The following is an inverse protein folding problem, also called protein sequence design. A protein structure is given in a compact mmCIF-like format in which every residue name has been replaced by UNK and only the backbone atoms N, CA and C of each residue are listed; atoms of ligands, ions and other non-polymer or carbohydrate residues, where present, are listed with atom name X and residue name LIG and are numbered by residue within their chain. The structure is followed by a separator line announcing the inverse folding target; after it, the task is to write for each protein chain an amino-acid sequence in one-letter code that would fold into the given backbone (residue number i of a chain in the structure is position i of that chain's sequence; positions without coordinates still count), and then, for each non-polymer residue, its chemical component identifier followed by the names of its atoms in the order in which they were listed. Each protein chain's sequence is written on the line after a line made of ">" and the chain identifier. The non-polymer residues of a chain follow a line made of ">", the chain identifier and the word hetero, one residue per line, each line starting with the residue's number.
data_IF_871617855024
#
_entry.id   IF_871617855024
#
_cell.length_a   1.000
_cell.length_b   1.000
_cell.length_c   1.000
_cell.angle_alpha   90.00
_cell.angle_beta   90.00
_cell.angle_gamma   90.00
#
_symmetry.space_group_name_H-M   'P 1'
#
loop_
_entity.id
_entity.type
_entity.pdbx_description
1 polymer ?
#
# COMPACT_ATOMS: atom_id res chain seq x y z
N UNK A 1 3.38 4.77 11.59
CA UNK A 1 2.77 3.70 10.52
C UNK A 1 3.38 2.50 10.76
N UNK A 2 2.89 1.49 11.40
CA UNK A 2 3.30 0.33 11.69
C UNK A 2 2.37 -0.66 10.13
N UNK A 3 3.61 -1.32 9.90
CA UNK A 3 3.81 -2.21 8.54
C UNK A 3 3.92 -3.47 8.58
N UNK A 4 2.77 -4.18 8.01
CA UNK A 4 2.99 -5.74 7.79
C UNK A 4 2.87 -6.27 6.82
N UNK A 5 3.94 -6.98 5.99
CA UNK A 5 4.29 -7.18 4.80
C UNK A 5 4.33 -8.41 4.61
N UNK A 6 3.47 -9.48 4.07
CA UNK A 6 3.18 -10.74 3.78
C UNK A 6 3.67 -11.31 1.99
N UNK A 7 4.47 -11.84 1.90
CA UNK A 7 4.65 -12.58 0.76
C UNK A 7 4.10 -13.90 0.77
N UNK A 8 3.02 -13.77 -0.18
CA UNK A 8 2.15 -14.77 -0.32
C UNK A 8 2.68 -15.78 -1.65
N UNK A 9 3.28 -17.23 -1.24
CA UNK A 9 3.51 -18.17 -2.10
C UNK A 9 5.22 -17.55 -3.32
N UNK A 10 5.37 -16.44 -2.91
CA UNK A 10 6.66 -15.97 -3.35
C UNK A 10 7.57 -15.68 -2.35
N UNK A 11 9.14 -15.35 -2.99
CA UNK A 11 10.09 -15.52 -1.85
C UNK A 11 10.30 -14.16 -1.58
N UNK A 12 10.63 -13.70 -0.29
CA UNK A 12 10.50 -12.56 0.72
C UNK A 12 11.75 -12.19 -0.17
N UNK A 13 11.75 -10.34 -0.05
CA UNK A 13 12.69 -9.77 -0.54
C UNK A 13 13.21 -8.53 0.25
N UNK A 14 14.10 -8.30 0.49
CA UNK A 14 14.59 -6.82 1.30
C UNK A 14 14.34 -6.01 0.66
N UNK A 15 14.70 -5.82 -0.52
CA UNK A 15 14.22 -4.50 -1.36
C UNK A 15 13.36 -4.30 -1.72
N UNK A 16 12.25 -5.10 -2.33
CA UNK A 16 10.73 -5.31 -2.78
C UNK A 16 10.26 -4.33 -1.14
N UNK A 17 10.54 -4.89 0.48
CA UNK A 17 10.02 -4.36 1.71
C UNK A 17 10.71 -2.91 1.76
N UNK A 18 11.79 -2.96 1.59
CA UNK A 18 12.31 -1.30 1.18
C UNK A 18 11.50 -0.35 0.65
N UNK A 19 11.04 -1.02 -0.23
CA UNK A 19 10.52 -0.05 -1.30
C UNK A 19 8.87 0.19 -0.65
N UNK A 20 8.22 -0.62 -0.23
CA UNK A 20 7.14 -0.50 -0.04
C UNK A 20 7.27 0.21 1.64
N UNK A 21 8.04 -0.04 2.05
CA UNK A 21 8.22 1.07 3.24
C UNK A 21 8.10 1.81 3.18
N UNK A 22 9.39 2.71 2.28
CA UNK A 22 9.86 4.44 1.82
C UNK A 22 8.12 4.75 0.92
N UNK A 23 7.45 3.80 0.23
CA UNK A 23 6.32 4.80 -0.10
C UNK A 23 4.92 4.96 0.39
N UNK A 24 5.21 3.82 2.05
CA UNK A 24 4.27 4.18 2.48
C UNK A 24 4.27 5.05 3.57
N UNK A 25 5.67 5.18 3.75
CA UNK A 25 6.20 6.55 4.58
C UNK A 25 5.96 7.89 4.31
N UNK A 26 5.98 7.77 2.66
CA UNK A 26 5.12 9.51 2.31
C UNK A 26 3.77 10.00 2.68
N UNK A 27 3.24 8.28 2.53
CA UNK A 27 1.91 8.57 2.86
C UNK A 27 1.71 9.09 4.01
N UNK A 28 2.52 8.46 5.35
CA UNK A 28 2.20 8.25 6.32
C UNK A 28 2.15 9.73 7.15
N UNK A 29 2.65 10.75 6.44
CA UNK A 29 2.87 12.14 6.70
C UNK A 29 1.55 12.94 6.03
N UNK A 30 0.75 12.70 5.17
CA UNK A 30 -0.75 12.64 4.70
C UNK A 30 -1.77 12.45 6.34
N UNK A 31 -1.33 11.45 7.30
CA UNK A 31 -2.37 11.12 8.35
C UNK A 31 -2.40 11.94 8.94
N UNK A 32 -3.00 12.18 9.97
CA UNK A 32 -2.88 13.04 11.40
C UNK A 32 -3.27 12.30 12.75
N UNK A 33 -2.89 10.70 12.62
CA UNK A 33 -2.68 10.07 13.34
C UNK A 33 -2.03 8.55 13.40
N UNK A 34 -1.83 7.87 14.45
CA UNK A 34 -1.23 6.57 13.49
C UNK A 34 -1.69 5.47 13.10
N UNK A 35 -1.02 4.91 12.35
CA UNK A 35 -2.02 3.59 11.28
C UNK A 35 -1.39 2.76 11.22
N UNK A 36 -2.10 1.83 10.92
CA UNK A 36 -1.78 0.25 10.94
C UNK A 36 -1.92 0.08 9.03
N UNK A 37 -0.74 -0.78 8.30
CA UNK A 37 -0.86 -0.96 7.49
C UNK A 37 -0.62 -2.90 7.06
N UNK A 38 -1.15 -3.65 6.72
CA UNK A 38 -1.07 -4.65 6.38
C UNK A 38 -1.23 -5.05 4.70
N UNK A 39 -0.43 -5.19 4.23
CA UNK A 39 0.26 -5.54 2.80
C UNK A 39 0.70 -6.63 2.48
N UNK A 40 -0.63 -7.72 1.46
CA UNK A 40 0.15 -8.52 0.67
C UNK A 40 0.61 -8.47 -0.29
N UNK A 41 1.67 -9.10 -1.15
CA UNK A 41 2.15 -9.07 -2.07
C UNK A 41 2.28 -10.66 -2.67
N UNK A 42 1.82 -10.65 -3.87
CA UNK A 42 1.89 -12.04 -4.76
C UNK A 42 2.12 -11.75 -5.97
N UNK A 43 2.56 -12.85 -6.58
CA UNK A 43 2.43 -12.78 -8.34
C UNK A 43 0.81 -13.88 -8.47
N UNK A 44 0.71 -13.55 -9.64
CA UNK A 44 -0.51 -14.19 -10.51
C UNK A 44 -0.01 -14.38 -11.77
N UNK A 45 -0.27 -15.34 -12.25
CA UNK A 45 0.31 -15.50 -13.55
C UNK A 45 1.34 -14.89 -13.77
N UNK A 46 1.05 -14.30 -14.69
CA UNK A 46 2.25 -13.42 -15.25
C UNK A 46 2.40 -12.04 -14.33
N UNK A 47 1.76 -11.45 -13.76
CA UNK A 47 1.49 -10.37 -12.91
C UNK A 47 1.46 -10.21 -11.50
N UNK A 48 2.41 -9.09 -11.22
CA UNK A 48 2.46 -8.48 -9.78
C UNK A 48 1.35 -8.21 -8.94
N UNK A 49 0.87 -8.06 -7.82
CA UNK A 49 -0.43 -7.69 -7.67
C UNK A 49 -0.10 -7.48 -6.07
N UNK A 50 -0.42 -6.19 -5.30
CA UNK A 50 0.13 -5.81 -4.12
C UNK A 50 -1.41 -5.33 -3.58
N UNK A 51 -1.54 -5.30 -1.87
CA UNK A 51 -3.05 -5.11 -1.48
C UNK A 51 -2.61 -4.34 -0.23
N UNK A 52 -3.46 -3.93 -0.10
CA UNK A 52 -3.62 -3.11 1.29
C UNK A 52 -4.49 -3.06 2.01
N UNK A 53 -4.86 -2.80 3.35
CA UNK A 53 -5.54 -2.64 4.40
C UNK A 53 -5.02 -1.72 4.69
N UNK A 54 -5.16 -0.23 5.27
CA UNK A 54 -4.69 0.72 5.66
C UNK A 54 -6.09 1.04 6.75
N UNK A 55 -5.52 1.23 8.22
CA UNK A 55 -6.69 1.49 9.43
C UNK A 55 -5.79 2.98 9.97
N UNK A 56 -6.51 3.90 10.12
CA UNK A 56 -6.24 5.10 10.53
C UNK A 56 -7.53 6.03 11.12
N UNK A 57 -7.32 5.16 12.57
CA UNK A 57 -9.19 6.23 12.71
C UNK A 57 -10.01 5.77 12.54
N UNK A 58 -10.68 6.17 11.72
CA UNK A 58 -12.09 6.15 11.00
C UNK A 58 -11.34 5.78 9.87
N UNK A 59 -10.73 6.11 9.27
CA UNK A 59 -10.48 5.80 8.16
C UNK A 59 -10.34 4.50 7.55
N UNK A 60 -10.83 3.74 6.63
CA UNK A 60 -9.76 2.40 6.12
C UNK A 60 -10.02 2.37 4.89
N UNK A 61 -8.64 2.07 4.51
CA UNK A 61 -8.69 2.39 2.89
C UNK A 61 -8.12 0.66 2.65
N UNK A 62 -8.81 -0.20 1.51
CA UNK A 62 -8.72 -1.03 0.98
C UNK A 62 -8.20 -1.00 -0.46
N UNK A 63 -7.27 -1.43 -0.83
CA UNK A 63 -6.98 -1.01 -2.41
C UNK A 63 -5.90 -2.03 -2.97
N UNK A 64 -5.91 -2.49 -4.22
CA UNK A 64 -5.12 -3.44 -4.56
C UNK A 64 -4.16 -2.69 -5.85
N UNK A 65 -3.00 -2.74 -6.29
CA UNK A 65 -2.13 -2.07 -7.38
C UNK A 65 -1.49 -3.32 -7.89
N UNK A 66 -1.08 -3.37 -9.66
CA UNK A 66 -1.08 -4.66 -10.25
C UNK A 66 -0.17 -3.98 -11.06
N UNK A 67 0.66 -5.28 -11.76
CA UNK A 67 1.69 -4.52 -12.72
C UNK A 67 1.58 -5.76 -13.76
N UNK A 68 2.15 -5.78 -15.25
CA UNK A 68 2.43 -6.80 -15.76
C UNK A 68 4.11 -6.83 -15.36
N UNK A 69 4.27 -8.35 -16.15
CA UNK A 69 6.00 -8.89 -16.17
C UNK A 69 6.18 -8.96 -14.75
N UNK A 70 5.43 -9.33 -14.00
CA UNK A 70 6.18 -9.58 -12.61
C UNK A 70 7.47 -8.37 -11.73
N UNK A 71 6.55 -7.19 -12.14
CA UNK A 71 7.30 -5.94 -11.64
C UNK A 71 6.06 -5.81 -10.20
N UNK A 72 6.79 -6.18 -9.59
CA UNK A 72 6.66 -5.82 -8.02
C UNK A 72 6.42 -4.43 -8.04
N UNK A 73 7.80 -3.90 -8.03
CA UNK A 73 7.57 -2.28 -7.55
C UNK A 73 6.56 -1.34 -8.29
N UNK A 74 6.57 -1.40 -10.04
CA UNK A 74 5.28 -1.13 -10.11
C UNK A 74 4.04 -1.47 -9.85
N UNK A 75 3.59 -2.68 -9.22
CA UNK A 75 2.59 -2.50 -8.57
C UNK A 75 2.55 -1.98 -7.05
N UNK A 76 3.63 -1.78 -6.37
CA UNK A 76 3.59 -1.18 -5.21
C UNK A 76 2.97 0.20 -5.39
N UNK A 77 3.88 0.91 -6.61
CA UNK A 77 3.56 2.03 -6.90
C UNK A 77 2.45 2.86 -7.57
N UNK A 78 1.84 1.61 -8.14
CA UNK A 78 0.27 1.75 -8.60
C UNK A 78 -0.81 1.81 -6.85
N UNK A 79 0.09 0.88 -6.33
CA UNK A 79 -1.29 0.81 -4.96
C UNK A 79 -1.13 2.12 -4.29
N UNK A 80 0.15 2.82 -4.34
CA UNK A 80 0.69 3.71 -3.67
C UNK A 80 0.13 4.88 -3.94
N UNK A 81 -0.10 5.04 -5.37
CA UNK A 81 -0.98 6.22 -5.76
C UNK A 81 -2.43 6.02 -5.56
N UNK A 82 -3.35 5.04 -5.66
CA UNK A 82 -4.69 4.84 -5.11
C UNK A 82 -4.96 5.30 -3.56
N UNK A 83 -4.22 4.52 -2.74
CA UNK A 83 -4.24 5.36 -1.36
C UNK A 83 -3.92 6.87 -1.12
N UNK A 84 -3.10 7.31 -1.95
CA UNK A 84 -3.23 8.60 -1.61
C UNK A 84 -4.42 9.27 -2.80
N UNK A 85 -4.79 9.20 -3.38
CA UNK A 85 -6.00 9.42 -4.12
C UNK A 85 -7.23 9.11 -2.98
N UNK A 86 -7.59 8.16 -2.37
CA UNK A 86 -8.51 7.73 -0.98
C UNK A 86 -8.17 8.60 0.23
N UNK A 87 -6.78 8.70 0.78
CA UNK A 87 -6.41 9.66 1.36
C UNK A 87 -7.10 11.07 1.63
N UNK A 88 -6.45 11.79 -0.27
CA UNK A 88 -7.34 13.25 -0.55
C UNK A 88 -8.38 13.46 -0.44
N UNK A 89 -9.18 12.04 -0.34
CA UNK A 89 -10.87 12.16 -0.48
C UNK A 89 -11.42 12.19 0.74
N UNK A 90 -10.88 11.47 1.62
CA UNK A 90 -11.17 11.15 2.75
C UNK A 90 -10.90 13.08 3.92
N UNK A 91 -9.75 13.43 3.22
CA UNK A 91 -9.38 14.88 4.06
C UNK A 91 -10.60 16.07 3.82
N UNK A 92 -11.23 15.83 2.21
CA UNK A 92 -11.77 16.95 1.56
C UNK A 92 -13.49 16.57 2.30
N UNK A 93 -13.61 15.44 2.36
CA UNK A 93 -14.84 15.15 3.63
C UNK A 93 -14.70 15.71 4.71
N UNK A 94 -13.68 15.99 5.20
CA UNK A 94 -13.48 16.24 6.91
C UNK A 94 -13.24 17.87 6.66
N UNK A 95 -13.48 18.27 5.85
CA UNK A 95 -12.93 19.54 5.71
C UNK A 95 -14.32 20.75 5.56
N UNK A 96 -15.66 20.26 6.15
CA UNK A 96 -16.82 20.85 5.93
C UNK A 96 -16.88 20.86 7.55
#
# INVERSE_FOLDING_TARGET
>A
MNISITFKNIPSSDAVKSHVEKKLSKLDKMLDAPAEAQVVLADEKLRSIAEINLTCNKLKIHASGEAEENNMYAAIDSLAEKIKIQINKFKEKQKR
#
